data_IF_642556603749
#
_entry.id   IF_642556603749
#
_cell.length_a   1.000
_cell.length_b   1.000
_cell.length_c   1.000
_cell.angle_alpha   90.00
_cell.angle_beta   90.00
_cell.angle_gamma   90.00
#
_symmetry.space_group_name_H-M   'P 1'
#
loop_
_entity.id
_entity.type
_entity.pdbx_description
1 polymer ?
#
# COMPACT_ATOMS: atom_id res chain seq x y z
N UNK A 1 4.65 14.70 20.00
CA UNK A 1 5.47 13.60 19.80
C UNK A 1 6.13 14.18 18.43
N UNK A 2 7.35 14.09 18.13
CA UNK A 2 8.47 14.01 16.42
C UNK A 2 7.99 13.23 15.57
N UNK A 3 8.20 13.57 14.62
CA UNK A 3 7.71 12.41 12.74
C UNK A 3 8.78 11.17 13.20
N UNK A 4 8.12 9.99 12.69
CA UNK A 4 9.26 8.79 12.51
C UNK A 4 9.18 8.41 11.81
N UNK A 5 10.12 8.20 11.14
CA UNK A 5 10.92 6.82 10.11
C UNK A 5 11.59 5.90 10.25
N UNK A 6 10.70 4.81 9.62
CA UNK A 6 11.46 3.53 9.84
C UNK A 6 12.41 2.70 8.77
N UNK A 7 12.82 1.88 9.14
CA UNK A 7 13.63 1.07 7.74
C UNK A 7 12.68 0.16 7.38
N UNK A 8 13.07 0.33 6.01
CA UNK A 8 11.88 -0.35 5.14
C UNK A 8 12.36 -2.01 5.05
N UNK A 9 11.50 -2.50 4.85
CA UNK A 9 12.37 -4.13 4.44
C UNK A 9 11.65 -4.70 3.17
N UNK A 10 13.02 -5.13 2.68
CA UNK A 10 13.38 -4.78 1.65
C UNK A 10 12.83 -6.76 0.98
N UNK A 11 12.21 -6.57 -0.02
CA UNK A 11 11.30 -8.04 -0.41
C UNK A 11 11.89 -8.61 -1.87
N UNK A 12 12.81 -9.53 -2.07
CA UNK A 12 13.25 -10.01 -3.24
C UNK A 12 12.02 -11.25 -3.74
N UNK A 13 11.20 -10.91 -4.77
CA UNK A 13 10.36 -11.71 -5.41
C UNK A 13 10.57 -12.00 -6.53
N UNK A 14 9.87 -13.28 -7.07
CA UNK A 14 10.26 -14.13 -8.47
C UNK A 14 9.94 -12.85 -9.55
N UNK A 15 9.00 -12.42 -9.06
CA UNK A 15 8.44 -11.09 -10.07
C UNK A 15 8.93 -9.51 -9.86
N UNK A 16 9.58 -9.50 -8.90
CA UNK A 16 10.75 -8.15 -8.49
C UNK A 16 11.12 -7.80 -10.53
N UNK A 17 11.33 -5.73 -10.13
CA UNK A 17 11.39 -5.15 -10.98
C UNK A 17 12.92 -4.08 -9.96
N UNK A 18 13.12 -3.50 -10.36
CA UNK A 18 14.71 -2.59 -9.96
C UNK A 18 13.99 -1.14 -9.96
N UNK A 19 12.56 -0.86 -10.11
CA UNK A 19 12.18 0.59 -9.48
C UNK A 19 12.66 0.98 -8.43
N UNK A 20 12.45 0.10 -7.19
CA UNK A 20 12.94 0.22 -6.08
C UNK A 20 13.86 0.67 -5.44
N UNK A 21 14.98 -0.22 -6.23
CA UNK A 21 16.04 0.20 -6.41
C UNK A 21 16.52 1.09 -6.97
N UNK A 22 16.32 1.65 -7.79
CA UNK A 22 16.34 2.97 -8.76
C UNK A 22 16.04 4.44 -7.88
N UNK A 23 14.76 4.11 -7.25
CA UNK A 23 14.19 5.09 -6.15
C UNK A 23 14.60 5.48 -5.20
N UNK A 24 15.13 4.37 -4.06
CA UNK A 24 15.98 4.48 -3.20
C UNK A 24 17.45 4.55 -3.21
N UNK A 25 18.13 4.66 -4.32
CA UNK A 25 19.69 5.25 -4.65
C UNK A 25 20.18 3.65 -3.86
N UNK A 26 19.56 2.56 -4.42
CA UNK A 26 20.37 1.17 -3.60
C UNK A 26 21.45 1.08 -4.43
N UNK A 27 22.70 0.46 -3.32
CA UNK A 27 24.01 0.04 -4.19
C UNK A 27 24.01 -0.96 -5.48
N UNK A 28 24.80 -0.27 -6.29
CA UNK A 28 24.77 -0.96 -7.49
C UNK A 28 25.07 -2.95 -7.32
N UNK A 29 24.22 -3.77 -8.37
CA UNK A 29 24.37 -5.12 -8.06
C UNK A 29 23.40 -5.53 -6.48
N UNK A 30 22.66 -4.75 -6.46
CA UNK A 30 21.15 -5.41 -5.31
C UNK A 30 20.70 -6.05 -6.18
N UNK A 31 20.13 -7.11 -5.61
CA UNK A 31 19.36 -8.12 -6.38
C UNK A 31 17.65 -7.28 -6.50
N UNK A 32 17.23 -7.28 -7.93
CA UNK A 32 15.82 -6.60 -8.01
C UNK A 32 14.83 -6.56 -6.88
N UNK A 33 14.50 -5.47 -6.01
CA UNK A 33 13.16 -5.72 -5.21
C UNK A 33 11.96 -5.51 -5.50
N UNK A 34 11.35 -6.31 -5.54
CA UNK A 34 9.87 -6.62 -5.41
C UNK A 34 8.95 -5.55 -4.92
N UNK A 35 9.30 -6.37 -3.61
CA UNK A 35 8.03 -5.25 -2.18
C UNK A 35 9.27 -4.53 -1.28
N UNK A 36 8.87 -2.89 -1.48
CA UNK A 36 9.82 -2.59 0.08
C UNK A 36 8.09 -2.12 0.97
N UNK A 37 8.38 -2.90 2.37
CA UNK A 37 7.71 -2.35 3.36
C UNK A 37 8.02 -1.59 4.51
N UNK A 38 7.28 -0.64 3.77
CA UNK A 38 7.98 1.23 4.22
C UNK A 38 7.54 0.86 5.80
N UNK A 39 5.98 0.93 6.27
CA UNK A 39 5.21 0.63 7.62
C UNK A 39 4.93 -0.57 7.96
N UNK A 40 5.01 -0.82 8.51
CA UNK A 40 4.58 -2.41 8.96
C UNK A 40 4.70 -2.97 10.45
N UNK A 41 3.36 -3.18 11.08
CA UNK A 41 3.33 -3.82 12.35
C UNK A 41 3.16 -5.03 11.95
N UNK A 42 3.59 -6.17 11.20
CA UNK A 42 3.09 -7.64 10.70
C UNK A 42 3.75 -8.29 11.57
N UNK A 43 3.51 -9.04 12.61
CA UNK A 43 4.84 -10.08 13.05
C UNK A 43 5.46 -10.78 12.41
N UNK A 44 6.99 -10.64 13.01
CA UNK A 44 7.36 -10.93 11.89
C UNK A 44 8.17 -10.22 11.13
N UNK A 45 7.85 -9.61 10.84
CA UNK A 45 7.70 -8.24 9.78
C UNK A 45 7.78 -6.72 10.13
N UNK A 46 7.88 -6.47 11.55
CA UNK A 46 7.61 -5.32 11.88
C UNK A 46 9.04 -4.05 11.72
N UNK A 47 8.59 -2.94 10.66
CA UNK A 47 9.51 -1.85 10.81
C UNK A 47 10.31 -1.50 12.23
N UNK A 48 11.29 -1.01 12.11
CA UNK A 48 11.87 -0.74 13.32
C UNK A 48 12.39 1.06 13.09
N UNK A 49 12.34 2.07 14.19
CA UNK A 49 12.54 3.50 14.20
C UNK A 49 14.30 3.81 13.39
N UNK A 50 14.19 4.34 13.00
CA UNK A 50 15.91 4.59 11.71
C UNK A 50 16.53 5.98 12.98
N UNK A 51 15.80 6.60 13.96
CA UNK A 51 16.55 7.85 14.86
C UNK A 51 15.60 8.45 16.10
N UNK A 52 16.50 8.96 16.88
CA UNK A 52 15.70 9.64 17.89
C UNK A 52 15.78 8.72 19.01
N UNK A 53 15.04 8.94 19.85
CA UNK A 53 15.01 8.32 21.97
C UNK A 53 14.31 7.50 21.24
N UNK A 54 13.83 6.53 20.30
CA UNK A 54 12.87 5.19 19.93
C UNK A 54 13.86 4.38 18.94
N UNK A 55 15.02 4.77 18.67
CA UNK A 55 16.08 4.42 17.75
C UNK A 55 16.10 2.51 17.95
N UNK A 56 15.84 1.82 17.12
CA UNK A 56 16.09 0.34 17.12
C UNK A 56 14.30 -0.34 18.01
N UNK A 57 13.37 0.26 17.77
CA UNK A 57 12.21 0.02 18.72
C UNK A 57 11.34 -0.51 17.31
N UNK A 58 10.41 -1.18 17.57
CA UNK A 58 9.86 -1.95 16.17
C UNK A 58 8.32 -0.74 16.83
N UNK A 59 7.70 -0.81 15.39
CA UNK A 59 6.11 -0.31 15.62
C UNK A 59 5.08 -0.46 16.77
N UNK A 60 4.93 -1.48 17.00
CA UNK A 60 3.82 -2.60 17.56
C UNK A 60 4.89 -1.91 19.67
N UNK A 61 6.19 -1.82 19.44
CA UNK A 61 6.32 -1.26 20.53
C UNK A 61 6.53 -0.37 20.93
N UNK A 62 6.27 0.89 20.41
CA UNK A 62 5.84 2.37 19.88
C UNK A 62 4.55 2.49 20.24
N UNK A 63 3.72 1.98 19.80
CA UNK A 63 2.07 1.91 19.67
C UNK A 63 1.96 1.47 21.45
N UNK A 64 2.79 0.34 22.17
CA UNK A 64 2.61 -0.06 23.43
C UNK A 64 3.33 0.89 24.88
N UNK A 65 4.18 1.83 23.80
CA UNK A 65 4.89 3.26 24.62
C UNK A 65 3.70 4.27 24.76
N UNK A 66 3.18 4.70 23.85
CA UNK A 66 2.92 5.69 23.60
C UNK A 66 1.09 5.57 23.37
N UNK A 67 0.50 4.67 23.14
CA UNK A 67 -1.05 4.36 22.81
C UNK A 67 -1.59 5.19 22.22
N UNK A 68 -2.60 5.79 22.55
CA UNK A 68 -3.18 6.87 21.96
C UNK A 68 -2.52 8.31 21.46
N UNK A 69 -1.84 8.72 21.94
CA UNK A 69 -0.24 9.77 21.75
C UNK A 69 -0.18 9.40 19.97
N UNK A 70 0.38 8.19 19.92
CA UNK A 70 0.56 7.59 18.42
C UNK A 70 -0.24 7.53 17.38
N UNK A 71 -1.14 6.81 17.88
CA UNK A 71 -2.32 6.14 17.13
C UNK A 71 -3.39 7.31 16.79
N UNK A 72 -4.11 7.74 17.64
CA UNK A 72 -5.14 8.27 17.89
C UNK A 72 -6.02 7.41 18.98
N UNK A 73 -7.09 7.79 19.55
CA UNK A 73 -7.88 7.55 20.58
C UNK A 73 -8.87 6.54 20.39
N UNK A 74 -9.44 6.77 19.06
CA UNK A 74 -10.05 5.84 18.77
C UNK A 74 -9.88 4.70 17.85
N UNK A 75 -8.46 4.49 17.34
CA UNK A 75 -8.12 3.92 16.83
C UNK A 75 -7.14 2.72 18.06
N UNK A 76 -6.80 3.29 19.38
CA UNK A 76 -5.85 2.79 20.04
C UNK A 76 -6.60 1.89 20.49
N UNK A 77 -8.58 2.55 20.75
CA UNK A 77 -9.20 1.56 21.38
C UNK A 77 -10.07 0.59 20.41
N UNK A 78 -9.96 0.99 19.07
CA UNK A 78 -10.17 -0.06 18.63
C UNK A 78 -9.21 -1.15 18.00
N UNK A 79 -8.13 -0.64 18.08
CA UNK A 79 -7.06 -1.94 17.49
C UNK A 79 -5.86 -2.36 18.25
N UNK A 80 -6.28 -1.72 19.82
CA UNK A 80 -5.08 -1.58 21.08
C UNK A 80 -3.87 -1.46 19.96
N UNK A 81 -2.34 -2.65 20.30
CA UNK A 81 -1.73 -2.63 19.82
C UNK A 81 -0.82 -2.95 18.93
N UNK A 82 -2.13 -2.97 18.09
CA UNK A 82 -2.32 -4.32 16.36
C UNK A 82 -1.92 -2.47 15.64
N UNK A 83 -0.62 -2.54 14.91
CA UNK A 83 -0.79 -1.60 13.76
C UNK A 83 -1.45 -1.77 12.86
N UNK A 84 -2.62 -0.95 12.23
CA UNK A 84 -4.01 -1.15 10.81
C UNK A 84 -3.53 -1.43 9.68
N UNK A 85 -2.53 -0.47 9.59
CA UNK A 85 -2.03 -0.96 8.07
C UNK A 85 -0.07 -1.32 7.61
N UNK A 86 -0.34 -1.79 6.20
CA UNK A 86 0.38 -1.83 5.74
C UNK A 86 0.98 -1.21 4.77
N UNK A 87 1.88 -0.58 4.15
CA UNK A 87 2.71 0.38 3.17
C UNK A 87 3.45 -0.07 2.43
N UNK A 88 3.50 -0.10 1.42
CA UNK A 88 4.66 -0.48 0.08
C UNK A 88 4.56 -0.10 -0.82
N UNK A 89 6.07 0.00 -1.19
CA UNK A 89 6.11 0.08 -2.89
C UNK A 89 5.80 -1.43 -3.39
N UNK A 90 5.45 -1.43 -4.58
CA UNK A 90 6.00 -2.82 -5.13
C UNK A 90 6.31 -2.45 -7.39
N UNK A 91 7.09 -2.82 -7.59
CA UNK A 91 7.93 -2.79 -8.91
C UNK A 91 7.80 -4.53 -8.79
N UNK A 92 7.12 -4.31 -10.56
CA UNK A 92 6.68 -5.53 -10.62
C UNK A 92 7.24 -5.45 -12.50
N UNK A 93 8.53 -6.72 -12.60
CA UNK A 93 9.29 -7.13 -13.59
C UNK A 93 8.28 -8.27 -14.54
N UNK A 94 7.21 -9.00 -13.29
CA UNK A 94 6.90 -9.84 -14.07
C UNK A 94 5.13 -9.61 -13.75
N UNK A 95 4.50 -10.50 -14.00
CA UNK A 95 2.98 -9.97 -13.38
C UNK A 95 3.18 -10.62 -12.14
N UNK A 96 2.14 -10.40 -10.63
CA UNK A 96 2.12 -11.06 -9.85
C UNK A 96 0.74 -12.15 -10.12
N UNK A 97 0.44 -13.40 -9.36
CA UNK A 97 -0.41 -13.88 -9.45
C UNK A 97 -2.20 -13.44 -9.41
N UNK A 98 -2.58 -13.55 -9.92
CA UNK A 98 -4.06 -13.51 -9.88
C UNK A 98 -4.62 -14.01 -8.17
N UNK A 99 -5.18 -12.77 -7.82
CA UNK A 99 -5.47 -13.61 -6.34
C UNK A 99 -6.84 -12.72 -5.59
N UNK A 100 -7.23 -12.96 -4.62
CA UNK A 100 -8.42 -12.67 -3.76
C UNK A 100 -7.78 -12.09 -2.53
N UNK A 101 -8.76 -11.19 -1.77
CA UNK A 101 -8.03 -10.87 -0.46
C UNK A 101 -10.01 -11.36 0.57
N UNK A 102 -9.46 -11.96 1.82
CA UNK A 102 -10.78 -11.99 2.41
C UNK A 102 -11.12 -10.61 3.31
N UNK A 103 -12.49 -10.20 3.50
CA UNK A 103 -12.99 -9.10 4.30
C UNK A 103 -12.76 -9.68 5.80
N UNK A 104 -12.84 -8.46 6.20
CA UNK A 104 -12.54 -8.59 8.04
C UNK A 104 -13.45 -10.07 8.83
N UNK A 105 -14.95 -9.85 8.21
CA UNK A 105 -15.69 -10.99 8.81
C UNK A 105 -14.96 -12.64 8.26
N UNK A 106 -14.64 -13.01 7.14
CA UNK A 106 -13.46 -14.12 6.73
C UNK A 106 -12.48 -14.18 7.46
N UNK A 107 -11.62 -13.14 8.07
CA UNK A 107 -10.22 -13.23 8.02
C UNK A 107 -10.46 -13.58 9.88
N UNK A 108 -11.35 -12.90 10.33
CA UNK A 108 -11.68 -13.32 11.66
C UNK A 108 -11.96 -14.91 11.95
N UNK A 109 -12.35 -15.20 10.97
CA UNK A 109 -12.79 -16.92 11.28
C UNK A 109 -11.86 -17.63 11.07
N UNK A 110 -10.85 -17.17 10.42
CA UNK A 110 -9.51 -18.06 10.39
C UNK A 110 -8.63 -17.83 11.10
N UNK A 111 -8.66 -16.88 12.29
CA UNK A 111 -8.33 -16.08 13.45
C UNK A 111 -6.62 -15.47 13.49
N UNK A 112 -7.53 -14.75 11.96
CA UNK A 112 -6.46 -13.27 12.04
C UNK A 112 -7.52 -12.04 12.27
N UNK A 113 -6.79 -10.74 12.59
CA UNK A 113 -7.32 -9.90 12.88
C UNK A 113 -8.11 -8.92 12.01
N UNK A 114 -7.18 -8.54 10.82
CA UNK A 114 -7.93 -7.77 9.58
C UNK A 114 -8.25 -8.47 8.64
N UNK A 115 -9.04 -8.50 7.54
CA UNK A 115 -9.17 -8.69 5.96
C UNK A 115 -8.09 -7.83 5.36
N UNK A 116 -8.48 -7.68 3.84
CA UNK A 116 -7.33 -7.01 2.97
C UNK A 116 -7.87 -6.02 1.98
N UNK A 117 -8.63 -5.05 2.44
CA UNK A 117 -9.13 -3.82 1.68
C UNK A 117 -7.47 -3.77 1.07
N UNK A 118 -7.23 -2.73 -0.20
CA UNK A 118 -6.23 -1.98 -0.19
C UNK A 118 -6.52 -1.09 -1.67
N UNK A 119 -5.41 -0.21 -1.75
CA UNK A 119 -5.78 0.65 -2.87
C UNK A 119 -3.89 0.79 -3.42
N UNK A 120 -4.32 0.88 -4.63
CA UNK A 120 -2.82 1.32 -5.69
C UNK A 120 -2.86 2.86 -5.98
N UNK A 121 -1.44 3.38 -6.09
CA UNK A 121 -1.47 4.62 -6.72
C UNK A 121 -0.37 4.41 -7.83
N UNK A 122 -0.44 4.51 -8.89
CA UNK A 122 0.51 4.01 -9.90
C UNK A 122 1.68 4.99 -10.15
N UNK A 123 3.02 5.27 -9.63
CA UNK A 123 4.08 6.32 -9.72
C UNK A 123 4.94 5.62 -11.01
N UNK A 124 4.93 4.89 -11.68
CA UNK A 124 5.58 4.36 -12.40
C UNK A 124 4.96 3.88 -13.48
N UNK A 125 5.49 3.55 -15.11
CA UNK A 125 5.61 2.55 -15.88
C UNK A 125 6.37 1.94 -16.51
N UNK A 126 6.27 1.22 -17.32
CA UNK A 126 7.29 0.76 -18.53
C UNK A 126 5.82 0.10 -19.88
N UNK A 127 6.66 -0.12 -20.68
CA UNK A 127 5.43 0.23 -22.14
C UNK A 127 4.99 -1.32 -22.08
N UNK A 128 3.61 -1.69 -22.56
CA UNK A 128 2.69 -2.70 -22.35
C UNK A 128 2.12 -2.65 -20.65
N UNK A 129 2.36 -1.45 -19.59
CA UNK A 129 2.14 -2.32 -18.44
C UNK A 129 0.79 -2.45 -18.77
N UNK A 130 0.19 -3.28 -17.69
CA UNK A 130 -1.54 -3.38 -17.52
C UNK A 130 -1.67 -4.22 -16.23
N UNK A 131 -2.68 -3.57 -15.33
CA UNK A 131 -3.17 -4.63 -14.38
C UNK A 131 -4.79 -4.52 -14.36
N UNK A 132 -4.76 -6.16 -13.29
CA UNK A 132 -6.32 -6.46 -13.28
C UNK A 132 -7.04 -5.80 -12.60
N UNK A 133 -8.23 -5.77 -12.21
CA UNK A 133 -8.88 -5.16 -11.30
C UNK A 133 -10.38 -5.76 -11.72
N UNK A 134 -11.21 -6.57 -11.08
CA UNK A 134 -12.07 -7.20 -11.09
C UNK A 134 -12.70 -8.43 -12.36
N UNK A 135 -13.63 -8.68 -12.50
CA UNK A 135 -14.15 -9.58 -13.82
C UNK A 135 -14.71 -8.59 -14.68
N UNK A 136 -14.47 -8.83 -16.15
CA UNK A 136 -15.07 -8.09 -17.45
C UNK A 136 -16.43 -7.97 -17.15
N UNK A 137 -17.32 -9.10 -16.79
CA UNK A 137 -19.00 -9.14 -16.84
C UNK A 137 -19.29 -10.19 -15.95
N UNK A 138 -20.38 -10.34 -15.16
CA UNK A 138 -20.59 -11.43 -14.42
C UNK A 138 -20.17 -12.61 -14.48
N UNK A 139 -19.66 -13.02 -13.34
CA UNK A 139 -19.06 -14.59 -13.54
C UNK A 139 -19.91 -15.54 -12.72
N UNK A 140 -19.65 -16.61 -12.83
CA UNK A 140 -20.43 -17.53 -11.86
C UNK A 140 -19.55 -17.89 -10.82
N UNK A 141 -19.97 -18.51 -9.79
CA UNK A 141 -19.22 -19.60 -8.84
C UNK A 141 -19.07 -20.73 -9.32
N UNK A 142 -20.15 -21.24 -10.20
CA UNK A 142 -19.80 -22.59 -10.80
C UNK A 142 -18.91 -22.77 -11.92
N UNK A 143 -18.74 -21.55 -12.59
CA UNK A 143 -17.69 -21.23 -13.31
C UNK A 143 -16.61 -21.59 -13.25
N UNK A 144 -16.56 -20.59 -11.81
CA UNK A 144 -15.07 -20.20 -11.15
C UNK A 144 -14.22 -21.38 -11.03
N UNK A 145 -14.55 -22.59 -10.61
CA UNK A 145 -13.76 -23.98 -10.42
C UNK A 145 -12.85 -24.48 -11.91
N UNK A 146 -14.52 -24.94 -13.01
CA UNK A 146 -13.38 -25.11 -14.04
C UNK A 146 -12.94 -23.83 -14.62
N UNK A 147 -13.12 -22.87 -14.12
CA UNK A 147 -12.54 -21.73 -15.38
C UNK A 147 -10.45 -21.81 -14.83
N UNK A 148 -10.34 -21.72 -13.36
CA UNK A 148 -9.26 -21.85 -12.68
C UNK A 148 -8.84 -23.49 -13.46
N UNK A 149 -8.92 -24.55 -13.35
CA UNK A 149 -8.32 -25.83 -13.67
C UNK A 149 -7.93 -25.70 -14.70
N UNK A 150 -8.60 -25.49 -15.82
CA UNK A 150 -8.36 -25.36 -17.26
C UNK A 150 -7.74 -23.57 -18.06
N UNK A 151 -7.14 -22.91 -16.70
CA UNK A 151 -6.68 -21.77 -17.05
C UNK A 151 -7.62 -20.56 -17.94
N UNK A 152 -8.80 -20.74 -17.87
CA UNK A 152 -9.75 -19.86 -19.00
C UNK A 152 -10.06 -18.53 -18.25
N UNK A 153 -10.12 -18.84 -16.75
CA UNK A 153 -10.52 -17.80 -15.50
C UNK A 153 -9.52 -15.99 -16.15
N UNK A 154 -8.16 -16.15 -16.85
CA UNK A 154 -7.82 -15.13 -17.28
C UNK A 154 -8.99 -14.14 -18.45
N UNK A 155 -9.16 -14.93 -19.43
CA UNK A 155 -10.65 -14.20 -20.21
C UNK A 155 -11.65 -13.73 -19.82
N UNK A 156 -11.85 -13.60 -18.54
CA UNK A 156 -13.04 -13.35 -17.65
C UNK A 156 -12.87 -11.95 -16.82
N UNK A 157 -11.19 -12.07 -16.75
CA UNK A 157 -10.61 -10.21 -16.12
C UNK A 157 -10.94 -9.37 -16.71
N UNK A 158 -11.40 -8.41 -15.83
CA UNK A 158 -10.95 -6.84 -16.48
C UNK A 158 -9.53 -6.17 -16.29
N UNK A 159 -9.12 -6.34 -17.41
CA UNK A 159 -7.73 -5.45 -17.74
C UNK A 159 -7.68 -4.31 -18.22
N UNK A 160 -6.77 -3.16 -17.42
CA UNK A 160 -6.36 -1.87 -17.74
C UNK A 160 -5.17 -1.46 -17.87
N UNK A 161 -4.77 -1.05 -19.09
CA UNK A 161 -3.89 -0.12 -19.32
C UNK A 161 -3.18 0.77 -18.15
N UNK A 162 -2.15 0.82 -17.63
CA UNK A 162 -1.73 1.58 -16.62
C UNK A 162 -0.66 2.88 -16.91
N UNK A 163 -1.19 4.49 -16.11
CA UNK A 163 -0.46 5.40 -16.75
C UNK A 163 -0.37 5.56 -15.27
N UNK A 164 1.01 6.88 -15.17
CA UNK A 164 1.45 7.23 -13.58
C UNK A 164 0.21 8.34 -13.60
N UNK A 165 0.28 7.98 -11.95
CA UNK A 165 -1.21 8.96 -11.62
C UNK A 165 -2.50 8.33 -11.91
N UNK A 166 -2.89 7.16 -12.29
CA UNK A 166 -3.72 5.99 -12.21
C UNK A 166 -3.84 5.61 -10.62
N UNK A 167 -5.37 5.52 -10.09
CA UNK A 167 -5.61 5.02 -8.85
C UNK A 167 -6.87 4.04 -9.05
N UNK A 168 -6.26 2.73 -7.84
CA UNK A 168 -7.51 1.53 -8.00
C UNK A 168 -7.53 1.44 -6.87
N UNK A 169 -8.90 1.60 -6.36
CA UNK A 169 -9.36 1.05 -4.97
C UNK A 169 -9.72 -0.94 -4.99
N UNK A 170 -9.19 -1.04 -4.31
CA UNK A 170 -9.62 -2.87 -3.92
C UNK A 170 -10.21 -2.84 -2.82
N UNK A 171 -11.23 -3.19 -2.65
CA UNK A 171 -12.12 -3.87 -1.62
C UNK A 171 -11.74 -5.24 -1.60
N UNK A 172 -11.59 -5.70 -0.25
CA UNK A 172 -11.74 -7.41 -0.54
C UNK A 172 -13.01 -8.10 -1.18
N UNK A 173 -12.58 -9.05 -1.36
CA UNK A 173 -13.04 -9.90 -2.55
C UNK A 173 -13.64 -9.34 -3.96
N UNK A 174 -12.66 -8.13 -4.08
CA UNK A 174 -12.37 -7.99 -5.48
C UNK A 174 -11.27 -8.96 -6.08
N UNK A 175 -11.20 -9.49 -7.21
CA UNK A 175 -10.31 -10.69 -8.06
C UNK A 175 -9.27 -9.09 -8.68
N UNK A 176 -8.15 -9.48 -8.48
CA UNK A 176 -6.94 -8.48 -8.72
C UNK A 176 -5.69 -9.12 -9.37
N UNK A 177 -4.83 -8.30 -10.20
CA UNK A 177 -3.20 -8.80 -10.13
C UNK A 177 -2.71 -7.62 -11.01
N UNK A 178 -1.34 -7.55 -10.16
CA UNK A 178 -0.51 -6.27 -10.84
C UNK A 178 0.38 -6.70 -11.52
N UNK A 179 0.13 -6.78 -12.83
CA UNK A 179 0.80 -6.75 -14.37
C UNK A 179 1.93 -6.11 -14.22
N UNK A 180 2.90 -7.17 -15.26
CA UNK A 180 4.19 -6.60 -15.75
C UNK A 180 4.46 -4.74 -15.78
N UNK A 181 5.18 -4.71 -15.82
CA UNK A 181 5.99 -3.11 -15.93
C UNK A 181 5.43 -1.95 -14.62
N UNK A 182 4.28 -2.28 -14.06
CA UNK A 182 4.06 -1.64 -13.12
C UNK A 182 4.61 -1.16 -11.97
N UNK A 183 5.29 0.16 -11.78
CA UNK A 183 4.94 0.74 -10.55
C UNK A 183 4.33 1.35 -9.33
N UNK A 184 4.07 1.24 -8.34
CA UNK A 184 3.31 1.88 -7.45
C UNK A 184 3.21 1.85 -6.05
N UNK A 185 2.50 2.30 -5.17
CA UNK A 185 2.41 2.61 -3.70
C UNK A 185 1.06 1.87 -3.65
N UNK A 186 1.56 0.43 -2.74
CA UNK A 186 0.34 0.09 -2.43
C UNK A 186 0.00 0.19 -0.52
N UNK A 187 -1.24 1.15 -0.16
CA UNK A 187 -1.98 0.86 1.16
C UNK A 187 -2.79 -0.22 1.37
N UNK A 188 -2.41 -0.68 2.31
CA UNK A 188 -3.75 -1.74 2.37
C UNK A 188 -3.53 -2.20 4.00
N UNK A 189 -4.87 -2.90 4.33
CA UNK A 189 -5.01 -3.59 5.80
C UNK A 189 -3.54 -4.30 6.12
N UNK A 190 -3.57 -3.74 7.41
CA UNK A 190 -2.72 -5.17 8.18
C UNK A 190 -2.37 -6.30 7.83
N UNK A 191 -2.42 -7.21 7.12
CA UNK A 191 -2.42 -8.15 6.39
C UNK A 191 -1.79 -8.54 5.41
N UNK A 192 -1.66 -10.42 5.11
CA UNK A 192 -0.54 -10.79 4.72
C UNK A 192 -1.22 -11.75 3.77
N UNK A 193 -2.51 -12.04 3.84
CA UNK A 193 -3.51 -13.38 3.37
C UNK A 193 -3.58 -13.08 1.91
N UNK A 194 -3.19 -13.78 1.40
CA UNK A 194 -3.50 -13.88 -0.29
C UNK A 194 -3.96 -15.08 -0.62
N UNK A 195 -5.13 -15.25 -1.50
CA UNK A 195 -5.65 -16.42 -1.67
C UNK A 195 -5.50 -16.42 -3.57
N UNK A 196 -4.10 -17.03 -3.76
CA UNK A 196 -4.07 -17.10 -5.02
C UNK A 196 -4.73 -17.93 -5.89
N UNK A 197 -5.30 -17.61 -7.09
CA UNK A 197 -6.26 -18.33 -7.64
C UNK A 197 -5.67 -18.82 -9.11
N UNK A 198 -4.16 -18.28 -9.44
CA UNK A 198 -4.28 -18.59 -10.70
C UNK A 198 -2.68 -17.90 -10.61
N UNK A 199 -1.65 -18.73 -10.85
CA UNK A 199 0.18 -18.37 -11.12
C UNK A 199 0.60 -18.00 -12.16
N UNK A 200 0.46 -18.87 -13.62
CA UNK A 200 0.65 -18.67 -14.53
C UNK A 200 1.77 -19.48 -15.16
N UNK A 201 1.50 -21.10 -13.98
CA UNK A 201 1.90 -22.06 -13.68
C UNK A 201 3.73 -21.81 -13.66
N UNK A 202 3.77 -20.55 -13.16
CA UNK A 202 5.25 -20.57 -12.83
C UNK A 202 5.95 -21.10 -11.57
N UNK A 203 7.50 -21.25 -11.58
CA UNK A 203 7.68 -22.72 -10.58
C UNK A 203 9.00 -21.55 -10.40
N UNK A 204 9.85 -21.62 -8.83
CA UNK A 204 11.02 -20.99 -8.19
C UNK A 204 11.76 -21.64 -8.36
N UNK A 205 13.07 -21.08 -7.86
CA UNK A 205 14.33 -21.76 -8.61
C UNK A 205 14.42 -23.13 -8.20
N UNK A 206 13.94 -23.72 -7.48
CA UNK A 206 13.76 -25.13 -7.22
C UNK A 206 13.03 -26.38 -7.65
N UNK A 207 12.37 -25.39 -8.84
CA UNK A 207 10.94 -25.96 -9.89
C UNK A 207 9.47 -25.76 -9.13
N UNK A 208 9.73 -25.45 -7.98
CA UNK A 208 8.32 -25.93 -6.97
C UNK A 208 7.02 -25.06 -7.41
N UNK A 209 5.94 -25.08 -7.81
CA UNK A 209 4.76 -24.23 -7.77
C UNK A 209 4.29 -23.61 -6.75
N UNK A 210 3.85 -22.30 -6.61
CA UNK A 210 3.43 -21.73 -5.30
C UNK A 210 2.22 -22.74 -5.25
N UNK A 211 1.27 -22.50 -4.10
CA UNK A 211 -0.06 -23.22 -3.41
C UNK A 211 -0.57 -22.08 -4.37
N UNK A 212 -2.12 -22.19 -4.50
CA UNK A 212 -3.19 -21.75 -5.05
C UNK A 212 -4.92 -22.47 -3.89
N UNK A 213 -5.11 -21.28 -3.66
CA UNK A 213 -6.73 -21.24 -2.73
C UNK A 213 -7.52 -21.24 -3.10
N UNK A 214 -7.83 -22.36 -4.29
CA UNK A 214 -9.17 -21.83 -4.97
C UNK A 214 -10.32 -21.87 -4.09
N UNK A 215 -10.60 -22.60 -3.04
CA UNK A 215 -11.50 -23.14 -2.69
C UNK A 215 -11.72 -21.64 -1.58
N UNK A 216 -10.94 -21.30 -0.74
CA UNK A 216 -10.86 -20.05 0.02
C UNK A 216 -11.20 -18.64 -0.83
N UNK A 217 -10.62 -18.69 -1.77
CA UNK A 217 -10.58 -17.55 -2.73
C UNK A 217 -12.11 -17.85 -3.84
N UNK A 218 -13.02 -18.68 -3.78
CA UNK A 218 -14.03 -18.94 -4.40
C UNK A 218 -15.09 -18.74 -3.08
N UNK A 219 -15.49 -18.77 -2.04
CA UNK A 219 -15.74 -18.24 -0.94
C UNK A 219 -15.47 -16.66 -0.45
N UNK A 220 -14.58 -15.87 -0.78
CA UNK A 220 -13.90 -14.40 -0.63
C UNK A 220 -14.98 -13.61 -2.37
N UNK A 221 -14.60 -14.32 -2.84
CA UNK A 221 -14.73 -13.94 -4.42
C UNK A 221 -16.53 -12.72 -4.34
N UNK A 222 -15.78 -11.51 -4.83
CA UNK A 222 -17.40 -10.99 -5.39
C UNK A 222 -17.45 -10.99 -6.97
N UNK A 223 -18.20 -12.49 -7.72
CA UNK A 223 -18.51 -12.53 -8.64
C UNK A 223 -19.11 -11.34 -9.48
N UNK A 224 -19.30 -10.50 -9.40
CA UNK A 224 -20.28 -9.15 -9.57
C UNK A 224 -18.83 -8.40 -10.82
N UNK A 225 -19.57 -7.97 -12.15
CA UNK A 225 -18.63 -6.53 -12.72
C UNK A 225 -19.06 -5.70 -11.89
N UNK A 226 -18.12 -4.66 -12.25
CA UNK A 226 -18.30 -3.16 -12.11
C UNK A 226 -18.38 -2.55 -13.17
N UNK A 227 -18.88 -1.43 -13.62
CA UNK A 227 -18.21 -0.52 -14.76
C UNK A 227 -17.21 0.26 -15.11
N UNK A 228 -16.44 0.66 -14.02
CA UNK A 228 -15.33 1.28 -13.78
C UNK A 228 -14.77 1.07 -12.45
N UNK A 229 -13.27 0.31 -13.34
CA UNK A 229 -12.67 -0.21 -11.64
C UNK A 229 -11.56 1.06 -10.90
N UNK A 230 -11.24 1.93 -11.83
CA UNK A 230 -10.62 3.01 -11.37
C UNK A 230 -11.27 4.11 -10.74
N UNK A 231 -10.12 4.30 -9.58
CA UNK A 231 -10.85 5.70 -8.90
C UNK A 231 -10.75 6.91 -9.62
N UNK A 232 -12.01 7.86 -9.73
CA UNK A 232 -11.71 9.04 -10.17
C UNK A 232 -11.53 9.90 -8.99
N UNK A 233 -10.30 10.97 -9.84
CA UNK A 233 -10.23 11.52 -8.30
C UNK A 233 -9.72 13.37 -8.99
N UNK A 234 -9.42 14.41 -8.28
CA UNK A 234 -9.28 15.71 -8.77
C UNK A 234 -7.68 15.87 -7.96
N UNK A 235 -6.93 16.08 -8.65
CA UNK A 235 -5.74 16.74 -7.94
C UNK A 235 -5.03 18.20 -8.06
N UNK A 236 -5.05 18.77 -7.13
CA UNK A 236 -4.86 20.17 -7.00
C UNK A 236 -3.28 20.27 -6.93
N UNK A 237 -2.55 21.27 -7.81
CA UNK A 237 -0.67 21.71 -6.91
C UNK A 237 -1.32 22.47 -5.91
N UNK A 238 -0.64 22.12 -4.33
CA UNK A 238 -0.76 23.07 -3.12
C UNK A 238 -1.76 23.17 -2.32
N UNK A 239 -2.71 21.46 -2.66
CA UNK A 239 -3.63 21.02 -2.09
C UNK A 239 -3.64 19.26 -1.41
N UNK A 240 -3.73 18.94 -0.51
CA UNK A 240 -4.09 17.66 -0.09
C UNK A 240 -5.28 16.90 -0.56
N UNK A 241 -5.35 15.99 -2.12
CA UNK A 241 -6.55 16.42 -3.04
C UNK A 241 -6.91 14.90 -2.69
N UNK A 242 -8.29 14.43 -1.71
CA UNK A 242 -8.73 13.15 -1.59
C UNK A 242 -8.99 12.11 -2.83
N UNK A 243 -8.45 10.65 -2.67
CA UNK A 243 -8.28 10.02 -3.71
C UNK A 243 -9.15 8.95 -3.44
N UNK A 244 -8.94 7.96 -2.37
CA UNK A 244 -9.73 7.39 -1.15
C UNK A 244 -10.11 7.40 -0.09
N UNK A 245 -11.37 6.96 0.42
CA UNK A 245 -12.17 7.30 1.39
C UNK A 245 -12.79 6.15 1.80
N UNK A 246 -12.37 5.09 2.45
CA UNK A 246 -13.41 3.71 2.96
C UNK A 246 -13.10 3.37 4.45
N UNK A 247 -13.60 2.71 5.38
CA UNK A 247 -13.58 2.66 7.11
C UNK A 247 -12.34 2.20 7.12
N UNK A 248 -11.09 1.78 6.28
CA UNK A 248 -10.42 1.13 6.67
C UNK A 248 -9.17 2.08 6.71
N UNK A 249 -9.22 3.29 5.33
CA UNK A 249 -8.36 4.72 5.35
C UNK A 249 -8.89 5.33 4.45
N UNK A 250 -7.99 6.58 4.74
CA UNK A 250 -8.56 7.45 3.68
C UNK A 250 -7.29 8.39 3.10
N UNK A 251 -7.52 8.30 1.49
CA UNK A 251 -6.01 8.65 1.36
C UNK A 251 -5.77 9.70 0.61
N UNK A 252 -5.44 10.87 0.28
CA UNK A 252 -5.15 11.78 -0.04
C UNK A 252 -3.67 11.85 -0.88
N UNK A 253 -3.55 12.71 -1.87
CA UNK A 253 -2.36 13.03 -3.10
C UNK A 253 -2.19 14.66 -3.07
N UNK A 254 -0.91 14.59 -2.08
CA UNK A 254 -0.08 16.15 -2.05
C UNK A 254 0.87 16.54 -2.97
N UNK A 255 0.66 17.73 -4.28
CA UNK A 255 1.88 17.53 -4.87
C UNK A 255 1.96 19.36 -4.38
N UNK A 256 3.28 19.48 -4.28
CA UNK A 256 3.85 21.68 -3.96
C UNK A 256 4.73 21.56 -4.58
N UNK A 257 5.24 22.88 -5.13
CA UNK A 257 6.15 23.31 -5.52
C UNK A 257 6.35 24.98 -4.82
N UNK A 258 5.71 24.93 -3.89
CA UNK A 258 5.48 26.08 -2.45
C UNK A 258 5.72 25.41 -1.45
N UNK A 259 5.90 26.40 -0.23
CA UNK A 259 5.69 25.81 0.98
C UNK A 259 4.00 25.86 1.44
N UNK A 260 3.42 24.69 1.89
CA UNK A 260 2.20 24.71 2.32
C UNK A 260 2.11 23.94 3.10
N UNK A 261 1.02 24.36 3.97
CA UNK A 261 0.07 24.46 5.52
C UNK A 261 -0.72 22.75 5.27
N UNK A 262 -0.41 21.91 6.11
CA UNK A 262 -1.45 20.65 6.13
C UNK A 262 -2.55 20.24 7.62
N UNK A 263 -3.51 20.98 8.23
CA UNK A 263 -4.31 20.98 8.91
C UNK A 263 -4.69 19.57 9.32
N UNK A 264 -4.35 18.83 10.45
CA UNK A 264 -4.79 18.14 11.10
C UNK A 264 -5.86 18.16 12.15
N UNK A 265 -6.02 18.91 12.79
CA UNK A 265 -6.15 19.23 14.00
C UNK A 265 -7.89 18.25 14.01
N UNK A 266 -8.38 18.25 13.36
CA UNK A 266 -10.00 17.58 12.99
C UNK A 266 -9.57 15.84 12.96
N UNK A 267 -7.96 15.25 12.95
CA UNK A 267 -8.04 13.74 12.93
C UNK A 267 -7.71 13.27 14.22
N UNK A 268 -8.36 12.35 14.57
CA UNK A 268 -8.03 11.88 15.67
C UNK A 268 -7.12 10.26 14.82
N UNK A 269 -6.16 10.58 14.37
CA UNK A 269 -5.69 9.68 13.70
C UNK A 269 -3.77 9.80 13.71
N UNK A 270 -2.49 8.67 13.62
CA UNK A 270 -1.51 9.04 12.92
C UNK A 270 -1.55 9.64 11.84
N UNK A 271 -0.73 10.28 10.44
CA UNK A 271 -0.79 9.98 9.38
C UNK A 271 0.50 9.39 9.39
N UNK A 272 0.57 9.06 7.91
CA UNK A 272 1.77 8.60 7.21
C UNK A 272 1.57 9.41 5.78
N UNK A 273 2.72 10.01 5.55
CA UNK A 273 3.21 10.29 4.11
C UNK A 273 4.22 9.52 3.72
N UNK A 274 3.89 8.94 2.05
CA UNK A 274 4.88 8.29 1.81
C UNK A 274 5.27 9.08 0.49
N UNK A 275 6.70 9.48 0.23
CA UNK A 275 7.34 10.52 -0.84
C UNK A 275 7.89 9.50 -2.01
N UNK A 276 7.19 9.91 -3.26
CA UNK A 276 7.87 9.54 -4.61
C UNK A 276 8.33 10.39 -5.38
N UNK A 277 8.29 11.54 -5.68
CA UNK A 277 9.09 12.32 -5.94
C UNK A 277 9.54 13.61 -5.39
N UNK A 278 10.77 14.19 -5.81
CA UNK A 278 11.27 15.15 -5.16
C UNK A 278 11.69 15.08 -3.18
N UNK A 279 11.60 15.86 -2.65
CA UNK A 279 12.43 16.20 -1.31
C UNK A 279 11.80 17.42 -0.65
N UNK A 280 11.36 17.05 0.45
CA UNK A 280 10.87 18.30 1.28
C UNK A 280 11.36 18.06 2.76
N UNK A 281 11.41 19.80 2.90
CA UNK A 281 11.58 19.40 4.99
C UNK A 281 10.22 19.63 5.26
N UNK A 282 9.93 18.92 6.02
CA UNK A 282 8.82 18.98 7.00
C UNK A 282 9.39 19.67 8.27
N UNK A 283 8.09 20.39 8.51
CA UNK A 283 8.20 21.26 10.46
C UNK A 283 6.53 20.56 10.80
N UNK A 284 6.48 20.03 12.03
CA UNK A 284 5.30 19.41 12.70
C UNK A 284 4.62 21.23 13.32
N UNK A 285 3.76 20.68 13.99
CA UNK A 285 3.22 21.82 14.85
C UNK A 285 4.13 22.52 16.44
N UNK A 286 5.49 21.32 16.89
CA UNK A 286 5.98 21.49 18.10
C UNK A 286 7.10 22.71 17.53
N UNK A 287 7.79 22.41 16.09
CA UNK A 287 8.83 23.09 15.21
C UNK A 287 9.87 21.48 15.08
N UNK A 288 9.24 20.42 15.28
CA UNK A 288 10.46 19.44 14.86
C UNK A 288 10.39 19.79 13.35
N UNK A 289 11.58 19.62 12.79
CA UNK A 289 11.88 19.69 11.69
C UNK A 289 12.44 18.08 11.19
N UNK A 290 12.09 17.25 9.93
CA UNK A 290 12.13 16.26 9.44
C UNK A 290 12.63 16.40 7.99
N UNK A 291 13.77 15.66 6.70
CA UNK A 291 13.65 15.84 5.73
C UNK A 291 12.86 14.50 5.09
N UNK A 292 11.76 14.36 4.11
CA UNK A 292 11.29 13.52 3.57
C UNK A 292 11.70 13.50 2.08
N UNK A 293 12.30 12.78 0.96
CA UNK A 293 12.54 12.66 0.18
C UNK A 293 12.06 11.31 -0.67
N UNK A 294 11.75 11.61 -1.94
CA UNK A 294 11.30 10.19 -2.97
C UNK A 294 11.98 9.04 -2.14
N UNK A 295 11.27 7.92 -2.15
CA UNK A 295 11.35 6.69 -1.74
C UNK A 295 11.45 6.28 -0.18
N UNK A 296 11.05 7.40 0.47
CA UNK A 296 11.28 7.63 2.14
C UNK A 296 9.77 7.81 2.44
N UNK A 297 9.04 7.16 4.03
CA UNK A 297 8.24 7.05 4.41
C UNK A 297 7.93 7.30 5.95
N UNK A 298 7.15 8.70 6.30
CA UNK A 298 7.04 9.08 7.14
C UNK A 298 6.09 8.86 8.31
N UNK A 299 6.00 8.84 9.45
CA UNK A 299 4.87 8.68 10.39
C UNK A 299 4.41 9.68 11.20
N UNK A 300 3.80 10.88 11.15
CA UNK A 300 3.08 11.87 11.88
C UNK A 300 2.10 11.14 12.86
N UNK A 301 2.60 11.30 14.46
CA UNK A 301 1.92 10.95 15.56
C UNK A 301 0.68 12.05 15.46
N UNK A 302 -0.28 10.70 16.07
CA UNK A 302 -1.48 11.49 16.12
C UNK A 302 -1.74 12.85 16.95
N UNK A 303 -0.85 12.84 17.85
CA UNK A 303 -0.34 14.59 18.33
C UNK A 303 -0.32 15.79 17.74
N UNK A 304 0.15 15.59 16.43
CA UNK A 304 0.18 16.71 15.52
C UNK A 304 -1.11 17.10 14.89
N UNK A 305 -0.94 18.07 15.23
CA UNK A 305 -2.23 18.61 14.72
C UNK A 305 -2.03 19.47 13.22
N UNK A 306 -1.33 19.77 13.04
CA UNK A 306 -0.55 20.59 11.78
C UNK A 306 1.01 20.23 11.21
N UNK A 307 1.19 20.11 9.93
CA UNK A 307 2.78 19.86 9.23
C UNK A 307 2.69 21.20 7.79
N UNK A 308 4.33 21.65 8.42
CA UNK A 308 4.31 22.61 7.33
C UNK A 308 5.41 21.71 5.82
N UNK A 309 5.20 21.75 5.29
CA UNK A 309 5.56 21.03 3.92
C UNK A 309 6.44 22.16 2.87
N UNK A 310 7.72 22.08 2.89
CA UNK A 310 8.67 23.09 2.28
C UNK A 310 9.60 21.87 1.50
N UNK A 311 9.19 22.16 0.00
CA UNK A 311 10.04 21.74 -1.37
C UNK A 311 11.17 22.13 -1.19
N UNK A 312 12.35 21.33 -1.70
CA UNK A 312 13.65 21.43 -1.32
C UNK A 312 14.21 21.44 -2.85
N UNK A 313 15.02 22.55 -3.21
CA UNK A 313 15.68 22.46 -4.64
C UNK A 313 14.64 23.38 -5.64
N UNK A 314 14.45 23.07 -6.71
CA UNK A 314 14.13 23.33 -7.88
C UNK A 314 12.61 22.22 -8.52
N UNK A 315 12.68 21.31 -7.66
CA UNK A 315 11.74 20.11 -8.10
C UNK A 315 10.01 20.04 -7.27
N UNK A 316 9.14 19.83 -7.88
CA UNK A 316 7.97 19.34 -7.48
C UNK A 316 8.62 18.51 -6.09
N UNK A 317 7.49 18.78 -5.10
CA UNK A 317 7.75 17.43 -4.26
C UNK A 317 6.13 17.03 -4.30
N UNK A 318 5.93 15.14 -4.21
CA UNK A 318 4.68 14.96 -4.26
C UNK A 318 5.23 13.32 -3.29
N UNK A 319 3.90 13.17 -2.70
CA UNK A 319 3.53 11.86 -1.25
C UNK A 319 2.36 11.84 -1.50
N UNK A 320 2.29 10.48 -1.61
CA UNK A 320 0.48 10.23 -0.86
C UNK A 320 0.35 10.08 0.39
N UNK A 321 -0.55 10.47 0.93
CA UNK A 321 -1.03 10.50 2.54
C UNK A 321 -1.85 9.56 2.66
N UNK A 322 -2.05 8.71 3.88
CA UNK A 322 -2.83 8.52 4.18
C UNK A 322 -3.36 8.32 6.37
N UNK A 323 -4.48 7.75 6.78
CA UNK A 323 -4.77 7.87 7.98
C UNK A 323 -5.67 6.96 8.46
N UNK A 324 -6.48 6.63 9.44
CA UNK A 324 -7.60 6.05 9.57
C UNK A 324 -8.46 7.41 9.99
N UNK A 325 -9.95 6.95 9.18
CA UNK A 325 -11.21 8.30 9.14
C UNK A 325 -11.80 8.33 10.52
#
# INVERSE_FOLDING_TARGET
MKPIKFEALLKNTIWGGNDINHLKQLPEGTKAVGESWEISGVPGNETIVTAGDDLGATLPALIRKYGATLVGAENFKRYGETFPLLIKFISAAQPLSIQVHPDDAMANTMGHPFGKTEMWYIIGTHEGARLCSGFAHDYSADAYTQGVEDGSIEEHLAYHTTHVGDCFFIPAGRIHSIGAGNFLIEIQQSSNDTFRVYDFNRTDDLGNRRELHVEQARQALNFKAEGDYRTHYSARLGEASLMVQCPQFTTRLIRTEQTMQVDYAAIDSFVILIAYEGEAKLTDAEGNEVLLQAGESLLLPASNSALAIEPQGITRFSCVETFIP
#
